data_IF_371397472059
#
_entry.id   IF_371397472059
#
_cell.length_a   1.000
_cell.length_b   1.000
_cell.length_c   1.000
_cell.angle_alpha   90.00
_cell.angle_beta   90.00
_cell.angle_gamma   90.00
#
_symmetry.space_group_name_H-M   'P 1'
#
loop_
_entity.id
_entity.type
_entity.pdbx_description
1 polymer ?
#
# COMPACT_ATOMS: atom_id res chain seq x y z
N UNK A 1 -30.19 12.66 -5.03
CA UNK A 1 -29.19 10.96 -5.51
C UNK A 1 -29.92 10.55 -4.30
N UNK A 2 -30.63 8.91 -4.30
CA UNK A 2 -30.59 8.31 -3.31
C UNK A 2 -29.72 7.76 -2.79
N UNK A 3 -30.23 7.10 -2.15
CA UNK A 3 -29.31 5.93 -0.91
C UNK A 3 -28.97 4.73 -1.72
N UNK A 4 -29.58 4.31 -2.82
CA UNK A 4 -28.87 3.59 -3.48
C UNK A 4 -27.57 3.96 -4.85
N UNK A 5 -28.65 5.30 -5.08
CA UNK A 5 -27.26 5.58 -6.54
C UNK A 5 -26.03 6.18 -5.30
N UNK A 6 -26.07 6.59 -4.61
CA UNK A 6 -25.29 6.76 -3.50
C UNK A 6 -23.81 5.33 -3.15
N UNK A 7 -24.82 4.42 -3.10
CA UNK A 7 -23.91 2.74 -2.63
C UNK A 7 -23.57 2.91 -4.03
N UNK A 8 -23.84 2.79 -4.92
CA UNK A 8 -23.30 2.23 -6.25
C UNK A 8 -22.21 3.51 -6.65
N UNK A 9 -22.43 4.44 -6.96
CA UNK A 9 -20.94 5.65 -6.77
C UNK A 9 -19.68 5.39 -6.04
N UNK A 10 -20.28 5.33 -4.89
CA UNK A 10 -19.34 4.87 -3.73
C UNK A 10 -18.48 3.62 -3.80
N UNK A 11 -19.15 2.82 -4.49
CA UNK A 11 -18.48 1.34 -4.75
C UNK A 11 -17.60 1.43 -5.87
N UNK A 12 -18.04 1.86 -6.74
CA UNK A 12 -17.28 2.27 -8.15
C UNK A 12 -16.25 2.99 -8.01
N UNK A 13 -16.35 4.10 -7.57
CA UNK A 13 -15.09 4.98 -7.31
C UNK A 13 -13.66 4.23 -6.63
N UNK A 14 -14.53 3.59 -5.52
CA UNK A 14 -13.20 2.42 -4.28
C UNK A 14 -12.57 1.40 -5.04
N UNK A 15 -13.86 0.66 -5.50
CA UNK A 15 -13.53 -0.53 -5.92
C UNK A 15 -13.85 -0.86 -7.63
N UNK A 16 -13.63 -0.48 -8.31
CA UNK A 16 -14.01 -0.07 -9.52
C UNK A 16 -15.40 -1.42 -10.24
N UNK A 17 -14.34 -1.87 -11.37
CA UNK A 17 -16.16 -2.43 -11.66
C UNK A 17 -16.51 -3.54 -11.11
N UNK A 18 -15.58 -4.13 -9.92
CA UNK A 18 -16.34 -5.08 -9.39
C UNK A 18 -16.42 -4.75 -8.03
N UNK A 19 -17.10 -3.91 -7.57
CA UNK A 19 -17.27 -3.41 -6.35
C UNK A 19 -18.34 -3.81 -5.66
N UNK A 20 -19.39 -4.24 -5.95
CA UNK A 20 -20.39 -5.36 -4.80
C UNK A 20 -19.72 -6.49 -3.85
N UNK A 21 -18.70 -6.81 -4.14
CA UNK A 21 -18.53 -7.72 -3.43
C UNK A 21 -17.50 -6.93 -2.38
N UNK A 22 -16.57 -6.05 -2.48
CA UNK A 22 -15.81 -5.79 -1.87
C UNK A 22 -16.82 -4.65 -0.84
N UNK A 23 -17.51 -4.17 -1.42
CA UNK A 23 -18.31 -3.10 -0.55
C UNK A 23 -18.96 -4.05 0.36
N UNK A 24 -19.76 -5.27 -0.26
CA UNK A 24 -20.34 -6.14 0.92
C UNK A 24 -20.12 -6.20 2.09
N UNK A 25 -18.37 -6.77 2.22
CA UNK A 25 -17.45 -7.32 3.26
C UNK A 25 -17.46 -5.73 3.61
N UNK A 26 -17.03 -4.50 2.99
CA UNK A 26 -16.91 -2.76 3.90
C UNK A 26 -18.40 -2.87 4.44
N UNK A 27 -19.81 -3.45 4.25
CA UNK A 27 -20.87 -2.51 5.14
C UNK A 27 -21.80 -4.11 5.61
N UNK A 28 -20.43 -5.21 6.01
CA UNK A 28 -20.52 -5.88 7.12
C UNK A 28 -21.86 -6.96 6.34
N UNK A 29 -22.28 -7.27 5.17
CA UNK A 29 -23.22 -7.66 4.34
C UNK A 29 -22.81 -9.01 4.06
N UNK A 30 -23.85 -9.71 3.53
CA UNK A 30 -23.95 -10.57 2.16
C UNK A 30 -23.98 -10.23 0.45
N UNK A 31 -22.99 -10.33 -0.19
CA UNK A 31 -22.84 -10.17 -1.04
C UNK A 31 -24.08 -10.28 -2.22
N UNK A 32 -25.20 -10.96 -2.02
CA UNK A 32 -26.44 -10.97 -2.33
C UNK A 32 -27.55 -9.92 -2.01
N UNK A 33 -27.05 -9.52 -0.75
CA UNK A 33 -27.33 -7.92 0.01
C UNK A 33 -27.18 -6.96 -0.98
N UNK A 34 -26.36 -7.07 -1.08
CA UNK A 34 -25.55 -5.48 -2.17
C UNK A 34 -26.56 -5.62 -3.16
N UNK A 35 -26.21 -7.10 -4.21
CA UNK A 35 -26.77 -7.05 -5.90
C UNK A 35 -28.46 -6.83 -5.43
N UNK A 36 -29.31 -7.01 -4.36
CA UNK A 36 -30.81 -7.15 -4.12
C UNK A 36 -30.42 -5.07 -3.85
N UNK A 37 -30.22 -4.46 -3.37
CA UNK A 37 -30.15 -3.29 -3.39
C UNK A 37 -29.87 -2.34 -4.96
N UNK A 38 -28.79 -3.00 -5.48
CA UNK A 38 -28.67 -2.32 -6.81
C UNK A 38 -29.88 -2.95 -7.70
N UNK A 39 -30.59 -3.54 -7.13
CA UNK A 39 -31.18 -4.46 -8.63
C UNK A 39 -32.43 -3.81 -7.87
N UNK A 40 -32.69 -2.85 -7.00
CA UNK A 40 -34.31 -2.08 -6.31
C UNK A 40 -35.18 -3.09 -5.18
N UNK A 41 -34.83 -4.33 -5.01
CA UNK A 41 -35.08 -5.67 -4.92
C UNK A 41 -35.54 -5.33 -3.46
N UNK A 42 -34.57 -4.37 -3.05
CA UNK A 42 -34.32 -4.20 -1.33
C UNK A 42 -33.85 -3.05 -1.09
N UNK A 43 -34.29 -2.33 -0.12
CA UNK A 43 -34.16 -0.81 0.56
C UNK A 43 -32.68 -0.98 0.73
N UNK A 44 -31.36 -0.17 0.38
CA UNK A 44 -30.34 0.19 0.10
C UNK A 44 -30.23 0.75 1.81
N UNK A 45 -29.05 1.15 2.31
CA UNK A 45 -28.22 1.10 4.05
C UNK A 45 -28.62 2.54 3.57
N UNK A 46 -28.98 3.12 5.08
CA UNK A 46 -29.00 4.54 4.90
C UNK A 46 -27.95 5.05 4.75
N UNK A 47 -27.59 6.32 4.55
CA UNK A 47 -26.52 7.12 3.73
C UNK A 47 -25.37 7.44 5.41
N UNK A 48 -25.67 7.30 6.38
CA UNK A 48 -25.18 7.55 7.04
C UNK A 48 -24.06 6.03 7.44
N UNK A 49 -24.75 4.74 7.36
CA UNK A 49 -23.66 3.41 7.48
C UNK A 49 -22.88 2.95 6.70
N UNK A 50 -23.20 3.86 5.31
CA UNK A 50 -22.29 4.14 4.15
C UNK A 50 -21.14 4.83 4.78
N UNK A 51 -21.45 6.32 5.42
CA UNK A 51 -20.37 6.99 5.66
C UNK A 51 -19.40 6.16 6.46
N UNK A 52 -20.05 5.67 7.94
CA UNK A 52 -19.42 5.45 9.02
C UNK A 52 -18.30 4.04 8.15
N UNK A 53 -18.97 2.92 7.37
CA UNK A 53 -18.14 2.26 6.92
C UNK A 53 -17.09 2.54 5.91
N UNK A 54 -17.07 3.69 5.19
CA UNK A 54 -16.12 4.42 4.28
C UNK A 54 -15.37 5.07 5.58
N UNK A 55 -15.27 5.50 6.40
CA UNK A 55 -15.03 5.89 7.36
C UNK A 55 -13.51 5.52 8.10
N UNK A 56 -14.24 3.96 8.41
CA UNK A 56 -13.67 2.91 8.78
C UNK A 56 -12.51 2.38 7.90
N UNK A 57 -13.59 2.43 6.58
CA UNK A 57 -12.03 1.85 5.43
C UNK A 57 -11.09 3.00 4.96
N UNK A 58 -10.65 4.02 5.29
CA UNK A 58 -9.98 5.33 5.30
C UNK A 58 -8.95 5.23 6.60
N UNK A 59 -9.84 5.15 7.97
CA UNK A 59 -8.56 4.89 9.07
C UNK A 59 -7.54 2.77 8.68
N UNK A 60 -7.90 2.18 8.14
CA UNK A 60 -7.42 1.20 8.27
C UNK A 60 -6.38 1.27 6.92
N UNK A 61 -7.00 2.18 5.72
CA UNK A 61 -5.65 2.66 4.72
C UNK A 61 -4.55 3.23 5.53
N UNK A 62 -5.11 4.27 6.07
CA UNK A 62 -4.42 5.51 6.91
C UNK A 62 -3.30 4.74 7.78
N UNK A 63 -3.67 3.62 8.63
CA UNK A 63 -3.12 2.63 9.52
C UNK A 63 -1.96 1.50 8.33
N UNK A 64 -2.48 1.00 7.35
CA UNK A 64 -1.59 0.36 6.54
C UNK A 64 -0.57 1.24 5.74
N UNK A 65 -0.65 2.34 5.24
CA UNK A 65 0.52 3.35 5.12
C UNK A 65 1.14 3.87 6.16
N UNK A 66 0.89 4.63 6.94
CA UNK A 66 1.97 4.65 8.37
C UNK A 66 2.92 3.48 8.90
N UNK A 67 2.42 2.08 8.79
CA UNK A 67 2.73 1.00 8.34
C UNK A 67 3.90 0.60 6.97
N UNK A 68 3.21 1.04 5.74
CA UNK A 68 4.35 1.20 5.01
C UNK A 68 5.72 2.21 5.03
N UNK A 69 5.44 3.55 5.37
CA UNK A 69 5.95 4.29 5.57
C UNK A 69 6.92 4.23 7.04
N UNK A 70 6.63 3.35 7.61
CA UNK A 70 7.63 2.95 8.79
C UNK A 70 9.40 3.21 8.50
N UNK A 71 10.00 3.06 7.40
CA UNK A 71 11.45 2.83 7.40
C UNK A 71 11.29 4.09 6.18
N UNK A 72 10.42 4.92 5.94
CA UNK A 72 10.64 6.19 5.17
C UNK A 72 11.72 7.35 5.60
N UNK A 73 12.29 7.50 5.33
CA UNK A 73 13.43 8.52 5.97
C UNK A 73 14.02 9.66 5.00
N UNK A 74 14.38 11.15 5.62
CA UNK A 74 15.17 11.78 4.51
C UNK A 74 16.70 10.89 4.06
N UNK A 75 16.71 11.43 2.16
CA UNK A 75 18.05 10.88 2.56
C UNK A 75 19.16 11.66 2.44
N UNK A 76 19.00 13.37 3.17
CA UNK A 76 19.61 13.45 4.42
C UNK A 76 20.05 12.83 5.42
N UNK A 77 19.37 12.00 5.76
CA UNK A 77 19.61 10.86 6.98
C UNK A 77 20.68 9.52 6.32
N UNK A 78 20.93 9.52 5.23
CA UNK A 78 21.56 8.56 4.21
C UNK A 78 22.92 8.60 4.74
N UNK A 79 23.66 7.95 5.49
CA UNK A 79 24.68 8.14 5.52
C UNK A 79 25.51 7.49 5.09
N UNK A 80 27.53 7.64 4.61
CA UNK A 80 28.00 6.22 4.51
C UNK A 80 28.23 5.12 5.28
N UNK A 81 28.15 5.14 6.25
CA UNK A 81 27.90 4.14 7.50
C UNK A 81 27.00 3.41 7.40
N UNK A 82 25.91 4.27 7.13
CA UNK A 82 24.64 3.49 6.78
C UNK A 82 23.92 2.27 5.55
N UNK A 83 25.00 3.28 4.53
CA UNK A 83 24.79 2.53 3.21
C UNK A 83 25.87 1.35 3.82
N UNK A 84 27.15 1.64 4.25
CA UNK A 84 27.62 0.62 4.46
C UNK A 84 27.07 -0.95 5.33
N UNK A 85 26.67 -0.03 6.48
CA UNK A 85 25.59 -1.50 7.00
C UNK A 85 24.35 -2.28 6.15
N UNK A 86 24.03 -1.69 5.41
CA UNK A 86 23.28 -2.31 4.88
C UNK A 86 23.82 -3.02 3.57
N UNK A 87 24.80 -2.63 3.21
CA UNK A 87 25.96 -3.81 2.02
C UNK A 87 26.50 -4.95 2.77
N UNK A 88 26.78 -4.63 4.03
CA UNK A 88 27.33 -5.49 4.96
C UNK A 88 26.71 -6.66 5.29
N UNK A 89 25.44 -6.66 5.38
CA UNK A 89 23.95 -7.80 5.39
C UNK A 89 24.12 -8.73 4.57
N UNK A 90 24.68 -8.49 3.35
CA UNK A 90 24.67 -9.46 1.93
C UNK A 90 26.22 -9.89 1.80
N UNK A 91 25.87 -11.13 1.10
CA UNK A 91 27.31 -11.56 0.77
C UNK A 91 27.65 -11.21 -0.62
N UNK A 92 28.72 -11.35 -1.34
CA UNK A 92 28.63 -10.43 -2.91
C UNK A 92 30.14 -11.44 -3.26
N UNK A 93 29.84 -11.20 -4.66
CA UNK A 93 30.68 -12.78 -4.91
C UNK A 93 32.55 -11.66 -5.40
N UNK A 94 32.23 -10.92 -5.57
CA UNK A 94 33.80 -9.79 -5.35
C UNK A 94 33.33 -8.45 -4.66
N UNK A 95 34.56 -7.95 -4.56
CA UNK A 95 34.39 -6.67 -4.29
C UNK A 95 34.01 -5.28 -5.08
N UNK A 96 34.19 -5.62 -6.35
CA UNK A 96 33.38 -5.15 -7.92
C UNK A 96 32.12 -5.16 -7.37
N UNK A 97 31.25 -6.32 -7.43
CA UNK A 97 29.85 -6.27 -7.41
C UNK A 97 29.24 -6.00 -5.69
N UNK A 98 30.61 -5.41 -5.11
CA UNK A 98 29.98 -5.08 -3.07
C UNK A 98 30.01 -3.22 -4.28
N UNK A 99 31.10 -3.14 -5.08
CA UNK A 99 30.83 -1.38 -5.31
C UNK A 99 29.64 -1.10 -6.26
N UNK A 100 29.31 -1.82 -6.80
CA UNK A 100 28.07 -1.81 -8.20
C UNK A 100 27.22 -1.47 -7.26
N UNK A 101 26.78 -2.42 -6.11
CA UNK A 101 25.89 -1.79 -5.32
C UNK A 101 25.63 -0.91 -4.30
N UNK A 102 27.20 -0.45 -3.52
CA UNK A 102 27.02 0.95 -3.30
C UNK A 102 26.85 1.98 -3.67
N UNK A 103 27.08 1.85 -5.02
CA UNK A 103 27.39 3.50 -6.23
C UNK A 103 25.36 2.65 -6.83
N UNK A 104 24.85 2.30 -6.79
CA UNK A 104 23.43 1.37 -6.79
C UNK A 104 22.78 2.62 -5.93
N UNK A 105 22.55 2.44 -4.71
CA UNK A 105 22.37 2.89 -3.42
C UNK A 105 22.40 4.21 -3.58
N UNK A 106 23.34 4.74 -3.42
CA UNK A 106 23.85 6.34 -3.87
C UNK A 106 23.22 6.68 -4.67
N UNK A 107 23.33 6.03 -6.06
CA UNK A 107 22.41 6.90 -7.27
C UNK A 107 20.42 6.86 -6.73
N UNK A 108 20.48 5.94 -5.99
CA UNK A 108 18.73 5.99 -5.40
C UNK A 108 18.32 6.97 -4.06
N UNK A 109 19.38 7.45 -3.57
CA UNK A 109 19.18 8.54 -2.81
C UNK A 109 18.52 9.98 -3.05
N UNK A 110 17.17 10.11 -2.86
CA UNK A 110 16.45 11.35 -3.33
C UNK A 110 16.14 11.91 -1.98
N UNK A 111 15.40 13.15 -2.17
CA UNK A 111 14.64 13.43 -0.76
C UNK A 111 14.14 13.16 0.10
N UNK A 112 13.33 11.63 -0.16
CA UNK A 112 13.08 10.87 0.47
C UNK A 112 13.01 9.27 0.05
N UNK A 113 13.39 8.22 0.71
CA UNK A 113 13.72 7.02 0.86
C UNK A 113 13.36 6.00 1.40
N UNK A 114 13.05 4.93 1.18
CA UNK A 114 12.65 3.55 1.93
C UNK A 114 13.60 2.77 2.18
N UNK A 115 14.12 2.73 3.16
CA UNK A 115 15.35 1.66 3.83
C UNK A 115 15.02 0.38 2.87
N UNK A 116 14.30 -0.34 2.84
CA UNK A 116 13.54 -1.24 2.52
C UNK A 116 13.72 -1.46 1.09
N UNK A 117 13.54 -0.28 0.33
CA UNK A 117 14.37 0.07 -1.36
C UNK A 117 15.60 -0.41 -1.71
N UNK A 118 16.14 0.81 -0.42
CA UNK A 118 18.13 0.21 -0.24
C UNK A 118 18.32 -0.89 0.17
N UNK A 119 17.74 -2.00 0.86
CA UNK A 119 18.11 -3.13 0.65
C UNK A 119 17.49 -4.31 -0.13
N UNK A 120 16.55 -3.94 -0.88
CA UNK A 120 16.51 -4.51 -2.50
C UNK A 120 17.24 -4.68 -2.89
N UNK A 121 18.18 -2.92 -3.58
CA UNK A 121 18.97 -2.49 -3.99
C UNK A 121 19.93 -3.71 -4.12
N UNK A 122 20.59 -3.42 -2.38
CA UNK A 122 21.63 -4.24 -2.30
C UNK A 122 21.80 -5.96 -2.08
N UNK A 123 20.58 -6.19 -1.94
CA UNK A 123 20.38 -7.62 -2.37
C UNK A 123 20.30 -8.20 -3.96
N UNK A 124 20.08 -7.15 -4.87
CA UNK A 124 20.13 -7.25 -6.35
C UNK A 124 21.59 -7.90 -6.79
N UNK A 125 22.73 -7.27 -6.17
CA UNK A 125 23.73 -7.52 -6.43
C UNK A 125 24.50 -8.53 -5.58
N UNK A 126 23.71 -8.89 -4.36
CA UNK A 126 23.93 -9.68 -3.93
C UNK A 126 24.39 -11.47 -4.40
N UNK A 127 25.36 -11.97 -4.05
CA UNK A 127 25.59 -13.92 -4.82
C UNK A 127 23.94 -14.21 -4.57
N UNK A 128 22.85 -14.65 -4.93
CA UNK A 128 21.82 -15.16 -5.11
C UNK A 128 22.24 -16.87 -4.41
N UNK A 129 21.44 -16.93 -3.02
CA UNK A 129 21.31 -17.76 -2.47
C UNK A 129 20.24 -18.53 -3.14
#
# INVERSE_FOLDING_TARGET
MDNREKLIKAGEMIFGSQWQSPMARLLGVDSRAVRRYVAGNSRAPMTYRLVDSLKQKKQEIDEAITLVESDLISGDCVTPELIESIVSRYTYENDDHRQLAVDAIKKSIYEMVYLSDLNQIAKKYSSQQ
#
